data_IF_919607315245
#
_entry.id   IF_919607315245
#
_cell.length_a   1.000
_cell.length_b   1.000
_cell.length_c   1.000
_cell.angle_alpha   90.00
_cell.angle_beta   90.00
_cell.angle_gamma   90.00
#
_symmetry.space_group_name_H-M   'P 1'
#
loop_
_entity.id
_entity.type
_entity.pdbx_description
1 polymer ?
#
# COMPACT_ATOMS: atom_id res chain seq x y z
N UNK A 1 21.04 -42.04 37.47
CA UNK A 1 19.61 -42.10 37.54
C UNK A 1 19.40 -39.84 37.31
N UNK A 2 19.75 -39.27 38.26
CA UNK A 2 19.91 -37.83 37.73
C UNK A 2 19.97 -36.93 36.94
N UNK A 3 20.88 -37.27 35.95
CA UNK A 3 21.36 -37.24 34.98
C UNK A 3 20.64 -37.42 33.75
N UNK A 4 20.46 -38.44 33.57
CA UNK A 4 19.35 -39.27 33.07
C UNK A 4 17.77 -38.64 32.38
N UNK A 5 17.36 -38.00 34.11
CA UNK A 5 15.87 -37.13 34.09
C UNK A 5 16.32 -35.75 33.13
N UNK A 6 17.49 -35.15 33.52
CA UNK A 6 17.35 -34.06 33.03
C UNK A 6 17.66 -33.87 31.60
N UNK A 7 18.15 -34.89 30.71
CA UNK A 7 18.45 -35.39 29.60
C UNK A 7 17.10 -35.53 29.16
N UNK A 8 16.41 -36.14 28.87
CA UNK A 8 14.72 -36.39 29.12
C UNK A 8 13.83 -35.35 29.24
N UNK A 9 14.25 -34.32 30.54
CA UNK A 9 13.68 -33.11 30.57
C UNK A 9 13.69 -32.04 29.56
N UNK A 10 15.70 -31.95 29.36
CA UNK A 10 16.15 -31.13 27.69
C UNK A 10 14.91 -31.45 26.84
N UNK A 11 14.98 -32.56 26.33
CA UNK A 11 14.55 -33.23 24.99
C UNK A 11 12.90 -33.00 24.68
N UNK A 12 11.98 -32.89 26.11
CA UNK A 12 10.78 -32.49 26.05
C UNK A 12 10.62 -31.06 25.65
N UNK A 13 11.13 -30.22 26.16
CA UNK A 13 11.46 -28.81 25.57
C UNK A 13 11.69 -28.13 24.75
N UNK A 14 12.53 -29.13 24.02
CA UNK A 14 12.60 -28.78 22.38
C UNK A 14 11.50 -29.17 21.39
N UNK A 15 10.77 -30.44 22.05
CA UNK A 15 9.81 -30.65 21.14
C UNK A 15 8.48 -29.37 20.99
N UNK A 16 8.20 -28.52 21.66
CA UNK A 16 7.01 -28.52 22.05
C UNK A 16 7.27 -27.11 21.26
N UNK A 17 8.54 -26.63 21.13
CA UNK A 17 8.21 -25.09 20.52
C UNK A 17 8.27 -24.89 19.02
N UNK A 18 7.41 -26.21 18.53
CA UNK A 18 7.35 -26.21 17.07
C UNK A 18 5.86 -25.98 16.42
N UNK A 19 5.57 -24.78 17.07
CA UNK A 19 4.06 -24.64 17.07
C UNK A 19 4.55 -23.71 15.58
N UNK A 20 3.91 -24.71 14.36
CA UNK A 20 3.78 -24.19 12.97
C UNK A 20 2.97 -22.87 12.82
N UNK A 21 3.21 -21.53 12.71
CA UNK A 21 2.78 -20.51 11.92
C UNK A 21 2.35 -20.60 11.34
N UNK A 22 0.87 -20.82 11.45
CA UNK A 22 -0.34 -20.90 10.30
C UNK A 22 0.33 -19.62 9.60
N UNK A 23 0.23 -19.89 8.51
CA UNK A 23 0.52 -18.79 7.48
C UNK A 23 -0.58 -18.10 7.18
N UNK A 24 -1.69 -17.13 7.54
CA UNK A 24 -3.26 -16.90 7.18
C UNK A 24 -3.17 -16.71 6.04
N UNK A 25 -4.11 -17.85 5.31
CA UNK A 25 -3.51 -17.72 3.77
C UNK A 25 -4.47 -15.69 3.22
N UNK A 26 -3.76 -15.32 2.82
CA UNK A 26 -3.85 -14.09 2.18
C UNK A 26 -5.85 -14.29 1.62
N UNK A 27 -6.62 -13.37 2.10
CA UNK A 27 -7.99 -12.90 2.02
C UNK A 27 -7.72 -11.67 1.44
N UNK A 28 -8.37 -11.16 0.26
CA UNK A 28 -8.85 -9.47 -0.34
C UNK A 28 -8.99 -9.32 0.32
N UNK A 29 -10.43 -9.41 1.77
CA UNK A 29 -11.25 -8.87 2.49
C UNK A 29 -10.52 -8.91 3.55
N UNK A 30 -9.94 -8.71 3.91
CA UNK A 30 -9.49 -9.08 5.80
C UNK A 30 -9.43 -7.59 6.23
N UNK A 31 -9.82 -6.54 5.90
CA UNK A 31 -10.04 -5.13 6.63
C UNK A 31 -11.13 -5.08 7.24
N UNK A 32 -11.11 -4.45 8.58
CA UNK A 32 -12.27 -3.98 9.36
C UNK A 32 -13.35 -3.37 8.36
N UNK A 33 -12.85 -2.96 7.45
CA UNK A 33 -13.57 -1.35 6.85
C UNK A 33 -12.74 -1.58 4.86
N UNK A 34 -13.53 -2.88 4.30
CA UNK A 34 -13.22 -2.88 3.12
C UNK A 34 -13.00 -1.37 2.14
N UNK A 35 -14.48 -0.89 1.66
CA UNK A 35 -14.64 0.36 1.29
C UNK A 35 -13.03 1.56 1.62
N UNK A 36 -12.66 1.41 2.65
CA UNK A 36 -11.56 2.38 3.41
C UNK A 36 -10.44 1.76 2.74
N UNK A 37 -10.13 0.30 2.91
CA UNK A 37 -8.56 -0.08 2.10
C UNK A 37 -9.14 0.56 1.22
N UNK A 38 -10.39 -0.16 -0.05
CA UNK A 38 -9.41 0.12 -1.00
C UNK A 38 -9.41 1.57 -1.53
N UNK A 39 -10.13 2.84 -0.88
CA UNK A 39 -9.68 4.10 -1.46
C UNK A 39 -8.28 4.39 -0.92
N UNK A 40 -7.89 3.98 -0.04
CA UNK A 40 -6.16 3.99 0.77
C UNK A 40 -5.32 3.58 -0.38
N UNK A 41 -5.67 2.19 -0.91
CA UNK A 41 -5.14 1.44 -1.86
C UNK A 41 -4.55 2.43 -3.04
N UNK A 42 -6.19 2.98 -3.74
CA UNK A 42 -6.01 3.57 -4.95
C UNK A 42 -5.09 4.78 -4.90
N UNK A 43 -4.93 5.61 -3.73
CA UNK A 43 -4.02 6.24 -3.27
C UNK A 43 -2.75 6.38 -3.42
N UNK A 44 -2.60 5.06 -2.61
CA UNK A 44 -1.04 4.39 -2.58
C UNK A 44 -0.89 3.90 -4.09
N UNK A 45 -1.20 3.72 -5.00
CA UNK A 45 -0.98 2.90 -6.37
C UNK A 45 -1.01 4.15 -7.12
N UNK A 46 -1.67 5.41 -7.09
CA UNK A 46 -1.57 6.11 -7.88
C UNK A 46 -0.39 6.74 -7.62
N UNK A 47 -0.04 7.20 -6.12
CA UNK A 47 0.94 7.88 -6.00
C UNK A 47 2.73 7.07 -6.48
N UNK A 48 2.15 6.04 -6.29
CA UNK A 48 3.55 4.35 -6.58
C UNK A 48 3.95 5.26 -8.65
N UNK A 49 2.60 5.32 -8.91
CA UNK A 49 2.60 5.10 -10.45
C UNK A 49 2.91 6.45 -11.10
N UNK A 50 2.63 7.69 -10.50
CA UNK A 50 3.17 9.05 -10.09
C UNK A 50 4.85 9.43 -10.80
N UNK A 51 4.82 9.15 -9.05
CA UNK A 51 5.99 8.97 -8.73
C UNK A 51 7.26 8.64 -9.24
N UNK A 52 6.77 7.00 -9.82
CA UNK A 52 7.63 7.06 -11.07
C UNK A 52 7.98 7.50 -12.36
N UNK A 53 6.88 8.38 -12.79
CA UNK A 53 6.77 8.98 -13.91
C UNK A 53 7.11 10.01 -14.05
N UNK A 54 7.56 10.74 -13.11
CA UNK A 54 8.53 12.23 -13.01
C UNK A 54 9.46 12.37 -13.20
N UNK A 55 10.13 10.93 -13.02
CA UNK A 55 11.80 10.85 -13.01
C UNK A 55 12.70 10.80 -14.46
N UNK A 56 11.44 10.72 -15.66
CA UNK A 56 11.55 10.55 -17.14
C UNK A 56 12.31 11.37 -18.11
N UNK A 57 13.20 12.44 -17.41
CA UNK A 57 14.08 13.20 -17.67
C UNK A 57 15.50 12.79 -18.07
N UNK A 58 15.74 11.32 -17.38
CA UNK A 58 17.30 10.74 -17.67
C UNK A 58 16.93 9.67 -18.57
N UNK A 59 15.48 9.52 -19.55
CA UNK A 59 15.79 8.45 -20.39
C UNK A 59 15.31 6.98 -20.51
N UNK A 60 15.09 6.33 -19.09
CA UNK A 60 14.85 5.07 -18.50
C UNK A 60 13.53 4.66 -18.24
N UNK A 61 12.99 4.23 -18.52
CA UNK A 61 11.86 2.68 -18.44
C UNK A 61 10.93 3.08 -17.26
N UNK A 62 10.90 4.19 -16.91
CA UNK A 62 9.26 4.73 -16.12
C UNK A 62 8.22 3.71 -16.56
N UNK A 63 8.18 3.81 -18.12
CA UNK A 63 6.53 3.65 -18.66
C UNK A 63 6.80 2.11 -18.68
N UNK A 64 8.03 1.25 -18.98
CA UNK A 64 8.12 -0.32 -19.39
C UNK A 64 7.83 -0.83 -17.78
N UNK A 65 8.35 -0.25 -16.62
CA UNK A 65 8.11 -0.87 -15.16
C UNK A 65 6.67 -0.71 -15.07
N UNK A 66 6.00 -0.13 -15.06
CA UNK A 66 4.51 0.51 -15.26
C UNK A 66 3.74 -0.38 -15.75
N UNK A 67 3.98 -0.65 -17.24
CA UNK A 67 3.60 -1.65 -18.30
C UNK A 67 3.35 -3.01 -17.61
N UNK A 68 5.02 -3.36 -17.13
CA UNK A 68 4.82 -4.57 -16.65
C UNK A 68 4.19 -5.08 -15.02
N UNK A 69 4.00 -3.77 -14.05
CA UNK A 69 3.33 -3.70 -13.29
C UNK A 69 1.65 -3.88 -13.66
N UNK A 70 1.42 -3.30 -14.51
CA UNK A 70 -0.16 -3.20 -15.07
C UNK A 70 -0.23 -4.48 -15.82
N UNK A 71 0.74 -5.41 -16.28
CA UNK A 71 0.08 -6.70 -17.18
C UNK A 71 0.27 -7.59 -16.16
N UNK A 72 1.10 -7.40 -15.27
CA UNK A 72 1.35 -8.75 -13.64
C UNK A 72 0.28 -8.33 -13.30
N UNK A 73 -0.40 -7.81 -12.55
CA UNK A 73 -0.45 -7.43 -11.36
C UNK A 73 -1.96 -5.76 -11.43
N UNK A 74 -3.25 -6.54 -11.51
CA UNK A 74 -4.75 -5.67 -11.93
C UNK A 74 -4.44 -4.65 -10.36
N UNK A 75 -3.35 -3.55 -10.46
CA UNK A 75 -3.36 -2.90 -9.13
C UNK A 75 -4.10 -2.46 -8.71
N UNK A 76 -5.06 -2.35 -9.35
CA UNK A 76 -6.51 -1.82 -8.44
C UNK A 76 -7.97 -2.23 -9.47
N UNK A 77 -8.70 -3.37 -9.25
CA UNK A 77 -9.90 -3.58 -9.48
C UNK A 77 -10.82 -4.11 -8.73
N UNK A 78 -11.44 -2.84 -8.10
CA UNK A 78 -12.40 -3.42 -7.07
C UNK A 78 -13.34 -1.76 -7.06
N UNK A 79 -14.98 -2.23 -7.35
CA UNK A 79 -15.89 -1.58 -8.22
C UNK A 79 -16.70 -1.12 -7.03
N UNK A 80 -16.36 -1.03 -5.78
CA UNK A 80 -17.03 -0.60 -4.86
C UNK A 80 -16.78 0.98 -4.65
N UNK A 81 -15.46 1.58 -5.31
CA UNK A 81 -15.48 3.27 -5.33
C UNK A 81 -16.34 4.13 -6.33
N UNK A 82 -17.05 4.52 -5.85
CA UNK A 82 -18.01 5.44 -6.97
C UNK A 82 -16.81 6.44 -7.74
N UNK A 83 -17.06 7.05 -8.80
CA UNK A 83 -16.53 7.97 -9.85
C UNK A 83 -15.69 9.27 -9.05
N UNK A 84 -16.56 9.83 -8.47
CA UNK A 84 -15.95 10.90 -7.34
C UNK A 84 -14.98 10.25 -6.83
N UNK A 85 -15.07 9.32 -5.61
CA UNK A 85 -13.98 8.87 -4.68
C UNK A 85 -13.01 8.42 -5.59
N UNK A 86 -13.04 7.86 -6.81
CA UNK A 86 -11.71 7.24 -7.35
C UNK A 86 -11.04 9.14 -8.23
N UNK A 87 -11.76 9.92 -8.45
CA UNK A 87 -11.15 11.02 -9.25
C UNK A 87 -10.46 11.70 -7.52
N UNK A 88 -10.81 11.94 -6.86
CA UNK A 88 -10.57 12.11 -5.47
C UNK A 88 -9.38 11.48 -4.97
N UNK A 89 -9.03 10.20 -5.24
CA UNK A 89 -8.30 9.31 -4.70
C UNK A 89 -7.19 9.72 -5.64
N UNK A 90 -7.41 9.98 -7.16
CA UNK A 90 -6.22 9.85 -7.69
C UNK A 90 -5.77 11.19 -7.76
N UNK A 91 -5.91 12.25 -7.66
CA UNK A 91 -5.94 13.85 -7.74
C UNK A 91 -4.88 13.68 -5.96
N UNK A 92 -5.04 13.08 -5.79
CA UNK A 92 -4.63 12.72 -3.29
C UNK A 92 -3.16 12.12 -4.15
N UNK A 93 -3.71 11.12 -4.71
CA UNK A 93 -2.22 10.03 -5.39
C UNK A 93 -1.18 10.93 -6.06
N UNK A 94 -1.18 11.70 -7.00
CA UNK A 94 -0.99 12.79 -7.98
C UNK A 94 -0.22 13.98 -7.20
N UNK A 95 -1.31 14.20 -6.33
CA UNK A 95 -0.37 15.66 -5.39
C UNK A 95 0.58 14.98 -3.99
N UNK A 96 0.74 13.67 -3.88
CA UNK A 96 1.42 13.04 -2.86
C UNK A 96 2.95 13.20 -3.84
N UNK A 97 2.91 12.37 -5.11
CA UNK A 97 3.93 12.08 -5.68
C UNK A 97 4.64 13.57 -6.58
N UNK A 98 4.29 14.09 -6.82
CA UNK A 98 4.57 15.65 -6.95
C UNK A 98 5.82 16.27 -5.75
N UNK A 99 4.81 16.14 -4.80
CA UNK A 99 5.44 17.00 -3.28
C UNK A 99 6.65 16.21 -2.55
N UNK A 100 6.66 14.71 -3.41
CA UNK A 100 8.27 13.88 -2.83
C UNK A 100 9.34 14.51 -2.96
N UNK A 101 10.06 15.17 -2.27
CA UNK A 101 11.43 16.00 -2.24
C UNK A 101 12.15 14.92 -2.27
N UNK A 102 13.38 15.49 -3.32
CA UNK A 102 14.28 14.96 -4.14
C UNK A 102 15.35 15.07 -2.79
N UNK A 103 16.47 14.08 -2.69
CA UNK A 103 17.14 13.55 -2.17
C UNK A 103 18.92 13.08 -2.54
N UNK A 104 19.87 14.00 -2.27
CA UNK A 104 21.20 13.54 -3.22
C UNK A 104 21.54 12.17 -2.35
N UNK A 105 21.97 11.57 -3.18
CA UNK A 105 22.54 10.08 -2.48
C UNK A 105 24.17 10.85 -2.78
N UNK A 106 25.00 9.96 -1.48
CA UNK A 106 26.47 9.98 -1.61
C UNK A 106 27.17 9.17 -2.90
N UNK A 107 27.41 9.37 -4.47
CA UNK A 107 28.44 9.05 -4.85
C UNK A 107 28.87 7.19 -5.29
N UNK A 108 29.54 7.29 -3.63
CA UNK A 108 29.58 5.65 -2.99
C UNK A 108 28.60 4.61 -3.35
N UNK A 109 27.68 4.85 -3.30
CA UNK A 109 26.58 3.61 -3.47
C UNK A 109 26.28 3.51 -5.11
N UNK A 110 26.61 3.99 -6.02
CA UNK A 110 25.97 4.24 -7.41
C UNK A 110 27.46 4.07 -8.20
N UNK A 111 28.52 4.21 -7.58
CA UNK A 111 29.85 3.94 -8.42
C UNK A 111 30.17 5.25 -9.74
N UNK A 112 29.36 6.33 -9.30
CA UNK A 112 29.53 7.78 -10.46
C UNK A 112 30.11 8.55 -9.37
N UNK A 113 31.17 9.54 -10.10
CA UNK A 113 31.76 10.79 -9.84
C UNK A 113 30.54 11.98 -9.69
N UNK A 114 29.26 12.01 -9.85
CA UNK A 114 28.76 12.82 -9.44
C UNK A 114 27.21 12.81 -8.33
N UNK A 115 26.74 13.92 -7.51
CA UNK A 115 25.76 13.24 -6.42
C UNK A 115 24.74 12.85 -7.29
N UNK A 116 23.92 12.16 -7.36
CA UNK A 116 22.41 11.60 -7.66
C UNK A 116 21.11 12.69 -6.83
N UNK A 117 20.83 13.48 -7.10
CA UNK A 117 19.22 13.67 -6.22
C UNK A 117 18.06 12.19 -6.78
N UNK A 118 17.79 11.73 -5.97
CA UNK A 118 16.71 10.98 -6.45
C UNK A 118 15.35 11.02 -5.24
N UNK A 119 14.27 10.39 -5.81
CA UNK A 119 13.02 10.75 -5.03
C UNK A 119 13.12 9.08 -3.86
N UNK A 120 12.57 8.84 -3.01
CA UNK A 120 12.46 8.16 -2.28
C UNK A 120 10.68 7.25 -2.31
N UNK A 121 10.14 7.15 -4.03
CA UNK A 121 8.35 7.45 -4.06
C UNK A 121 7.85 6.45 -3.03
N UNK A 122 9.01 4.84 -3.38
CA UNK A 122 7.97 3.68 -2.64
C UNK A 122 7.89 4.09 -0.63
N UNK A 123 8.68 4.91 -0.47
CA UNK A 123 8.76 5.16 1.09
C UNK A 123 7.60 6.27 1.46
N UNK A 124 7.67 6.97 0.91
CA UNK A 124 7.21 8.17 0.88
C UNK A 124 4.81 7.60 0.54
N UNK A 125 5.29 7.10 -0.37
CA UNK A 125 3.98 6.53 -0.66
C UNK A 125 3.31 5.55 0.52
N UNK A 126 4.17 4.77 0.72
CA UNK A 126 4.03 3.90 2.14
C UNK A 126 3.84 4.37 3.55
N UNK A 127 4.32 5.54 3.47
CA UNK A 127 4.15 6.13 4.87
C UNK A 127 3.20 7.01 4.99
N UNK A 128 2.63 7.61 3.22
CA UNK A 128 1.16 8.41 3.25
C UNK A 128 0.38 7.50 3.44
N UNK A 129 0.41 5.88 3.19
CA UNK A 129 -0.61 4.83 2.81
C UNK A 129 -0.85 4.80 4.81
N UNK A 130 0.02 4.53 5.73
CA UNK A 130 -0.34 4.13 6.62
C UNK A 130 -0.18 5.58 7.55
N UNK A 131 -0.64 6.75 6.96
CA UNK A 131 -0.72 8.03 8.05
C UNK A 131 -2.50 8.41 8.22
N UNK A 132 -2.37 8.52 9.58
CA UNK A 132 -3.74 9.39 10.46
C UNK A 132 -4.41 10.20 9.35
N UNK A 133 -3.87 11.13 8.47
CA UNK A 133 -4.53 11.85 7.37
C UNK A 133 -5.06 11.48 6.60
N UNK A 134 -4.77 10.50 5.24
CA UNK A 134 -4.94 9.57 4.69
C UNK A 134 -6.33 8.53 5.19
N UNK A 135 -6.19 8.09 6.38
CA UNK A 135 -7.33 7.60 7.27
C UNK A 135 -8.53 8.30 7.60
N UNK A 136 -8.09 9.97 8.05
CA UNK A 136 -9.25 10.47 8.23
C UNK A 136 -10.14 11.07 6.71
N UNK A 137 -9.24 11.39 5.05
CA UNK A 137 -9.78 11.41 4.49
C UNK A 137 -10.66 10.44 3.85
N UNK A 138 -10.18 9.45 4.17
CA UNK A 138 -11.13 8.15 3.30
C UNK A 138 -12.16 7.72 4.53
N UNK A 139 -12.04 7.90 6.03
CA UNK A 139 -13.04 7.93 6.49
C UNK A 139 -14.42 9.09 6.23
N UNK A 140 -14.22 9.96 5.70
CA UNK A 140 -14.69 11.23 5.51
C UNK A 140 -15.99 11.35 3.94
N UNK A 141 -14.49 9.94 3.05
CA UNK A 141 -15.55 10.08 1.91
C UNK A 141 -16.44 8.76 2.24
N UNK A 142 -16.18 7.62 2.74
CA UNK A 142 -16.64 6.64 3.80
C UNK A 142 -18.15 7.00 3.84
N UNK A 143 -17.90 8.28 4.63
CA UNK A 143 -19.49 8.59 5.53
C UNK A 143 -20.09 9.27 4.65
N UNK A 144 -19.73 10.06 3.65
CA UNK A 144 -20.08 10.51 2.62
C UNK A 144 -20.91 9.24 1.65
N UNK A 145 -20.00 8.08 0.99
CA UNK A 145 -20.66 7.31 0.13
C UNK A 145 -22.07 6.57 1.31
N UNK A 146 -21.92 6.15 2.66
CA UNK A 146 -23.31 5.34 3.19
C UNK A 146 -24.43 6.93 3.22
N UNK A 147 -23.79 8.14 3.29
CA UNK A 147 -25.45 9.16 3.31
C UNK A 147 -25.78 8.55 1.30
N UNK A 148 -25.29 8.52 0.67
CA UNK A 148 -25.77 8.41 -1.25
C UNK A 148 -26.46 6.97 -0.82
N UNK A 149 -25.93 5.82 -0.53
CA UNK A 149 -26.66 4.91 0.07
C UNK A 149 -27.50 4.49 0.40
N UNK A 150 -27.90 5.23 1.60
CA UNK A 150 -29.16 5.15 2.26
C UNK A 150 -30.54 6.20 1.79
N UNK A 151 -29.75 7.03 0.26
CA UNK A 151 -30.85 8.14 -0.01
C UNK A 151 -31.51 6.61 -1.27
N UNK A 152 -30.84 6.48 -1.60
CA UNK A 152 -31.13 5.62 -3.21
C UNK A 152 -31.98 4.19 -2.37
N UNK A 153 -31.87 4.13 -1.42
CA UNK A 153 -32.92 3.21 -0.71
C UNK A 153 -34.24 3.24 -0.61
N UNK A 154 -33.99 4.46 0.13
CA UNK A 154 -35.04 5.45 0.54
C UNK A 154 -36.43 5.47 -1.09
N UNK A 155 -35.35 5.75 -1.75
CA UNK A 155 -36.04 5.94 -3.23
C UNK A 155 -36.96 4.99 -4.15
N UNK A 156 -36.29 3.55 -3.52
CA UNK A 156 -36.44 2.25 -4.16
C UNK A 156 -37.50 1.55 -3.53
N UNK A 157 -38.06 2.28 -2.42
CA UNK A 157 -39.52 1.74 -1.28
C UNK A 157 -40.22 2.52 -1.59
N UNK A 158 -40.91 3.02 -2.80
CA UNK A 158 -42.01 3.91 -3.50
C UNK A 158 -42.35 2.90 -4.54
#
# INVERSE_FOLDING_TARGET
>A
MRTEIVITVFLSVFLISCSGVKKRSFKYNQSSNPWISTYKLHVFCTCLLEGYKIDSTKGYQSDTLIRYIKRRDPIVVYDELNFLALESADKLGIKIASGIPKVALPAEIYGEEESFERKFVMMNCLNYYDSKELDSIAKSWYKAYLKGVRKDKQNDSY
#
